data_IF_680765985973
#
_entry.id   IF_680765985973
#
_cell.length_a   1.000
_cell.length_b   1.000
_cell.length_c   1.000
_cell.angle_alpha   90.00
_cell.angle_beta   90.00
_cell.angle_gamma   90.00
#
_symmetry.space_group_name_H-M   'P 1'
#
loop_
_entity.id
_entity.type
_entity.pdbx_description
1 polymer ?
#
# COMPACT_ATOMS: atom_id res chain seq x y z
N UNK A 1 43.95 -32.64 -12.54
CA UNK A 1 43.53 -31.43 -12.62
C UNK A 1 41.57 -31.09 -12.36
N UNK A 2 41.37 -31.03 -11.08
CA UNK A 2 39.64 -30.29 -10.81
C UNK A 2 39.59 -29.17 -11.98
N UNK A 3 38.63 -29.35 -12.69
CA UNK A 3 38.27 -27.98 -13.50
C UNK A 3 37.72 -26.96 -12.63
N UNK A 4 38.29 -25.77 -12.46
CA UNK A 4 37.96 -24.74 -12.07
C UNK A 4 36.21 -24.39 -12.64
N UNK A 5 35.83 -25.03 -12.97
CA UNK A 5 34.25 -24.47 -13.18
C UNK A 5 33.52 -25.56 -12.29
N UNK A 6 34.35 -26.49 -12.17
CA UNK A 6 33.41 -27.71 -11.25
C UNK A 6 33.19 -27.02 -9.23
N UNK A 7 34.63 -26.27 -9.08
CA UNK A 7 34.68 -26.10 -8.33
C UNK A 7 33.71 -24.40 -7.68
N UNK A 8 33.77 -23.78 -8.66
CA UNK A 8 32.95 -22.40 -8.89
C UNK A 8 31.30 -22.75 -8.94
N UNK A 9 30.88 -24.28 -9.57
CA UNK A 9 29.71 -24.76 -9.72
C UNK A 9 29.37 -25.52 -8.11
N UNK A 10 30.14 -26.01 -7.14
CA UNK A 10 30.22 -26.23 -6.35
C UNK A 10 29.89 -25.13 -5.17
N UNK A 11 31.19 -24.51 -5.27
CA UNK A 11 30.93 -23.10 -4.19
C UNK A 11 29.95 -22.57 -4.44
N UNK A 12 29.51 -22.11 -5.49
CA UNK A 12 28.18 -21.57 -5.40
C UNK A 12 26.48 -22.27 -5.42
N UNK A 13 26.80 -23.21 -5.65
CA UNK A 13 25.92 -24.69 -5.18
C UNK A 13 25.78 -24.56 -3.44
N UNK A 14 26.68 -24.87 -3.11
CA UNK A 14 27.19 -24.96 -1.51
C UNK A 14 26.72 -23.72 -0.75
N UNK A 15 26.96 -22.46 -1.51
CA UNK A 15 26.61 -21.06 -1.17
C UNK A 15 25.11 -20.97 -0.98
N UNK A 16 24.44 -21.21 -2.26
CA UNK A 16 23.06 -21.03 -2.18
C UNK A 16 22.43 -21.99 -1.31
N UNK A 17 22.40 -23.06 -1.25
CA UNK A 17 22.19 -24.05 -0.45
C UNK A 17 22.28 -24.13 1.44
N UNK A 18 23.84 -22.80 1.69
CA UNK A 18 23.95 -22.95 2.77
C UNK A 18 23.03 -20.91 3.34
N UNK A 19 22.79 -20.73 2.14
CA UNK A 19 21.98 -19.17 2.23
C UNK A 19 20.02 -20.15 2.12
N UNK A 20 20.14 -20.88 1.75
CA UNK A 20 18.90 -21.24 1.36
C UNK A 20 18.33 -21.96 3.43
N UNK A 21 19.62 -22.35 3.76
CA UNK A 21 19.14 -23.47 4.38
C UNK A 21 19.06 -22.64 5.91
N UNK A 22 20.07 -21.38 5.95
CA UNK A 22 20.24 -20.47 6.95
C UNK A 22 19.21 -19.48 6.99
N UNK A 23 18.30 -19.05 6.13
CA UNK A 23 17.01 -18.56 5.52
C UNK A 23 16.01 -19.66 5.73
N UNK A 24 15.70 -20.58 5.80
CA UNK A 24 14.51 -21.76 5.63
C UNK A 24 14.74 -21.96 7.24
N UNK A 25 15.65 -22.59 7.55
CA UNK A 25 15.78 -22.89 9.06
C UNK A 25 15.19 -22.14 10.21
N UNK A 26 15.42 -20.73 10.75
CA UNK A 26 14.73 -19.96 11.49
C UNK A 26 13.13 -19.87 11.42
N UNK A 27 12.40 -19.75 9.68
CA UNK A 27 11.31 -19.64 9.46
C UNK A 27 10.67 -20.90 9.94
N UNK A 28 11.46 -21.79 9.67
CA UNK A 28 10.49 -23.44 9.91
C UNK A 28 10.52 -23.50 11.58
N UNK A 29 11.26 -22.63 12.49
CA UNK A 29 11.05 -22.74 13.77
C UNK A 29 9.95 -21.83 14.00
N UNK A 30 10.36 -20.84 13.51
CA UNK A 30 8.60 -19.47 13.97
C UNK A 30 8.06 -20.27 13.65
N UNK A 31 7.32 -21.02 12.92
CA UNK A 31 6.13 -21.63 11.91
C UNK A 31 6.14 -22.46 13.41
N UNK A 32 6.70 -23.47 13.78
CA UNK A 32 6.28 -24.82 14.36
C UNK A 32 6.32 -24.17 15.89
N UNK A 33 6.54 -23.09 16.20
CA UNK A 33 6.67 -22.40 17.81
C UNK A 33 5.48 -21.49 17.93
N UNK A 34 4.72 -20.80 16.89
CA UNK A 34 3.96 -19.86 17.13
C UNK A 34 2.79 -20.60 16.70
N UNK A 35 1.61 -20.27 17.60
CA UNK A 35 0.34 -20.87 17.48
C UNK A 35 -0.23 -19.82 16.66
N UNK A 36 0.05 -18.75 16.27
CA UNK A 36 -0.83 -17.72 15.66
C UNK A 36 -0.23 -17.63 14.07
N UNK A 37 0.42 -18.74 13.55
CA UNK A 37 0.74 -19.16 12.31
C UNK A 37 0.83 -21.01 12.02
N UNK A 38 0.42 -21.43 12.85
CA UNK A 38 0.57 -23.10 13.19
C UNK A 38 -0.87 -23.32 12.28
N UNK A 39 -1.40 -22.94 12.21
CA UNK A 39 -2.59 -23.28 11.13
C UNK A 39 -2.48 -22.83 9.51
N UNK A 40 -1.32 -21.86 9.14
CA UNK A 40 -1.29 -22.25 8.07
C UNK A 40 -0.07 -22.76 7.18
N UNK A 41 -0.46 -23.71 5.92
CA UNK A 41 0.42 -24.74 5.73
C UNK A 41 2.04 -23.79 5.08
N UNK A 42 2.72 -24.94 5.67
CA UNK A 42 4.19 -24.68 5.61
C UNK A 42 4.96 -23.89 4.43
N UNK A 43 4.18 -24.90 3.52
CA UNK A 43 4.98 -24.12 1.99
C UNK A 43 4.16 -22.51 2.24
N UNK A 44 3.21 -22.87 1.83
CA UNK A 44 1.80 -21.14 2.06
C UNK A 44 3.31 -20.07 3.18
N UNK A 45 3.58 -20.40 4.29
CA UNK A 45 4.42 -19.51 5.10
C UNK A 45 5.48 -18.78 4.31
N UNK A 46 5.98 -20.10 4.05
CA UNK A 46 7.81 -19.90 3.16
C UNK A 46 7.17 -19.51 2.13
N UNK A 47 6.80 -20.08 1.20
CA UNK A 47 7.13 -18.81 0.27
C UNK A 47 5.67 -17.52 0.31
N UNK A 48 5.22 -17.27 1.11
CA UNK A 48 4.88 -15.80 1.80
C UNK A 48 6.11 -14.56 1.79
N UNK A 49 7.17 -15.82 2.76
CA UNK A 49 8.10 -14.82 3.40
C UNK A 49 9.23 -14.38 2.74
N UNK A 50 9.40 -15.67 1.46
CA UNK A 50 10.47 -15.60 0.67
C UNK A 50 10.34 -14.32 -0.23
N UNK A 51 8.57 -14.08 -0.99
CA UNK A 51 8.14 -13.34 -1.89
C UNK A 51 8.37 -11.58 -1.01
N UNK A 52 7.74 -11.62 0.61
CA UNK A 52 8.13 -10.51 0.79
C UNK A 52 9.76 -10.14 1.20
N UNK A 53 10.52 -10.87 1.26
CA UNK A 53 12.14 -10.66 1.65
C UNK A 53 12.61 -9.92 0.14
N UNK A 54 11.86 -11.01 -0.88
CA UNK A 54 12.62 -10.93 -2.49
C UNK A 54 12.16 -9.16 -2.83
N UNK A 55 10.75 -8.84 -2.60
CA UNK A 55 10.24 -7.21 -2.56
C UNK A 55 11.07 -6.77 -2.24
N UNK A 56 11.25 -7.00 -0.50
CA UNK A 56 11.68 -5.75 0.36
C UNK A 56 12.99 -5.34 -0.54
N UNK A 57 14.04 -6.73 -0.49
CA UNK A 57 15.34 -6.32 -1.31
C UNK A 57 15.17 -5.19 -2.60
N UNK A 58 14.47 -5.66 -3.52
CA UNK A 58 14.34 -4.93 -4.98
C UNK A 58 13.58 -3.59 -4.16
N UNK A 59 12.99 -3.42 -3.56
CA UNK A 59 12.83 -1.59 -2.88
C UNK A 59 13.73 -0.87 -2.16
N UNK A 60 14.56 -1.66 -1.43
CA UNK A 60 15.60 -1.08 -0.55
C UNK A 60 16.94 -0.80 -1.68
N UNK A 61 17.44 -1.65 -2.72
CA UNK A 61 17.81 -1.50 -4.14
C UNK A 61 17.85 -0.30 -4.93
N UNK A 62 16.53 0.49 -4.11
CA UNK A 62 16.36 1.45 -5.51
C UNK A 62 16.89 2.63 -5.03
N UNK A 63 17.07 2.56 -3.37
CA UNK A 63 17.58 3.55 -2.88
C UNK A 63 16.40 4.69 -2.11
N UNK A 64 16.93 5.99 -1.69
CA UNK A 64 16.00 6.52 -0.64
C UNK A 64 16.66 7.95 -1.06
N UNK A 65 15.56 8.84 -1.59
CA UNK A 65 15.87 10.11 -1.59
C UNK A 65 16.21 10.64 -0.79
N UNK A 66 17.39 11.90 -1.70
CA UNK A 66 18.03 12.61 -0.26
C UNK A 66 17.14 13.79 0.32
N UNK A 67 16.07 14.57 -0.55
CA UNK A 67 15.61 15.15 0.07
C UNK A 67 14.34 15.24 0.81
N UNK A 68 13.90 13.95 1.20
CA UNK A 68 12.94 13.66 1.77
C UNK A 68 12.43 14.22 3.63
N UNK A 69 12.42 14.56 4.09
CA UNK A 69 12.10 15.27 5.27
C UNK A 69 12.01 13.82 6.45
N UNK A 70 12.86 14.37 7.33
CA UNK A 70 13.09 12.66 8.23
C UNK A 70 12.13 12.30 9.53
N UNK A 71 11.76 11.29 9.47
CA UNK A 71 10.68 11.01 10.17
C UNK A 71 11.43 10.43 11.35
N UNK A 72 10.59 10.84 12.83
CA UNK A 72 10.83 9.35 13.49
C UNK A 72 10.14 8.16 13.37
N UNK A 73 11.02 7.06 14.10
CA UNK A 73 10.78 6.01 13.97
C UNK A 73 9.59 5.52 14.62
N UNK A 74 9.39 6.39 15.70
CA UNK A 74 7.47 6.42 16.11
C UNK A 74 7.57 7.48 16.47
N UNK A 75 5.55 8.04 16.55
CA UNK A 75 5.67 9.42 16.54
C UNK A 75 4.10 9.49 16.86
N UNK A 76 3.66 9.98 18.20
CA UNK A 76 2.41 9.62 18.86
C UNK A 76 1.94 10.90 18.31
N UNK A 77 1.26 10.82 17.23
CA UNK A 77 0.56 12.21 16.48
C UNK A 77 -0.83 12.74 17.45
N UNK A 78 -1.85 11.90 17.91
CA UNK A 78 -3.00 12.00 18.73
C UNK A 78 -2.95 11.30 20.25
N UNK A 79 -3.64 11.62 21.25
CA UNK A 79 -3.88 10.50 22.08
C UNK A 79 -4.24 8.96 21.68
N UNK A 80 -4.70 9.15 20.45
CA UNK A 80 -5.62 7.81 19.79
C UNK A 80 -4.51 7.54 18.73
N UNK A 81 -3.99 7.81 18.24
CA UNK A 81 -3.08 7.88 17.42
C UNK A 81 -1.43 7.67 17.40
N UNK A 82 -0.67 6.30 17.16
CA UNK A 82 1.12 6.75 16.83
C UNK A 82 1.15 5.88 15.13
N UNK A 83 1.69 6.74 15.23
CA UNK A 83 2.99 6.15 13.70
C UNK A 83 3.84 5.72 14.16
N UNK A 84 3.94 4.01 13.43
CA UNK A 84 5.52 3.34 14.07
C UNK A 84 6.07 3.25 12.32
N UNK A 85 7.30 3.56 12.39
CA UNK A 85 7.59 3.42 10.54
C UNK A 85 8.46 1.95 10.40
N UNK A 86 8.14 1.67 9.52
CA UNK A 86 8.29 0.33 9.09
C UNK A 86 9.97 -0.09 8.62
N UNK A 87 11.22 1.02 8.83
CA UNK A 87 12.75 0.25 9.14
C UNK A 87 12.50 -0.08 7.20
N UNK A 88 11.92 0.82 6.35
CA UNK A 88 11.70 -0.37 5.22
C UNK A 88 12.00 1.04 3.80
N UNK A 89 13.01 1.25 4.05
CA UNK A 89 12.77 2.86 3.19
C UNK A 89 13.41 2.34 1.80
N UNK A 90 13.12 3.38 0.66
CA UNK A 90 13.21 3.13 -1.11
C UNK A 90 12.48 4.03 -1.78
N UNK A 91 12.75 3.90 -2.83
CA UNK A 91 12.03 5.00 -4.15
C UNK A 91 10.37 4.98 -3.53
N UNK A 92 9.94 3.67 -3.28
CA UNK A 92 8.80 3.80 -3.85
C UNK A 92 8.20 4.01 -1.90
N UNK A 93 8.50 3.31 -0.88
CA UNK A 93 8.02 3.85 0.59
C UNK A 93 8.49 5.10 0.83
N UNK A 94 9.57 5.96 0.25
CA UNK A 94 10.05 6.86 1.05
C UNK A 94 10.91 6.44 1.91
N UNK A 95 10.65 7.53 3.21
CA UNK A 95 11.31 6.98 4.68
C UNK A 95 10.87 5.47 5.18
N UNK A 96 9.93 4.74 4.73
CA UNK A 96 9.25 3.17 5.29
C UNK A 96 7.68 3.71 5.06
N UNK A 97 7.37 2.49 5.59
CA UNK A 97 5.62 2.61 5.52
C UNK A 97 5.22 2.84 6.97
N UNK A 98 4.40 3.66 6.63
CA UNK A 98 3.43 4.23 7.94
C UNK A 98 2.82 3.33 8.23
N UNK A 99 2.95 2.85 9.34
CA UNK A 99 1.93 1.55 10.30
C UNK A 99 1.30 3.10 11.38
N UNK A 100 0.10 2.67 11.91
CA UNK A 100 -0.37 2.93 12.64
C UNK A 100 -1.22 2.24 13.77
N UNK A 101 -0.88 2.78 15.02
CA UNK A 101 -1.25 2.05 16.32
C UNK A 101 -2.37 3.06 16.19
N UNK A 102 -4.11 2.21 16.18
CA UNK A 102 -5.20 3.21 16.93
C UNK A 102 -5.54 2.82 17.73
N UNK A 103 -6.27 3.58 18.98
CA UNK A 103 -6.91 3.47 20.17
C UNK A 103 -5.83 3.93 20.82
N UNK A 104 -6.44 4.17 22.60
CA UNK A 104 -5.93 4.94 24.03
C UNK A 104 -5.60 4.12 24.68
N UNK A 105 -6.16 2.83 25.03
CA UNK A 105 -6.41 1.60 25.94
C UNK A 105 -5.13 0.69 25.81
N UNK A 106 -5.30 -0.37 26.55
CA UNK A 106 -4.92 -1.69 26.16
C UNK A 106 -4.46 -2.69 25.40
N UNK A 107 -6.20 -2.67 24.50
CA UNK A 107 -5.68 -3.37 23.39
C UNK A 107 -6.32 -2.13 22.04
N UNK A 108 -5.59 -2.23 21.02
CA UNK A 108 -5.71 -1.29 19.96
C UNK A 108 -5.63 -2.19 18.17
N UNK A 109 -5.97 -1.11 17.72
CA UNK A 109 -5.95 -1.45 16.40
C UNK A 109 -4.66 -1.18 15.78
N UNK A 110 -4.22 -2.35 15.09
CA UNK A 110 -3.24 -2.28 14.11
C UNK A 110 -3.42 -1.60 12.40
N UNK A 111 -3.34 -0.56 11.66
CA UNK A 111 -3.42 -0.15 10.85
C UNK A 111 -1.83 -0.62 9.66
N UNK A 112 -2.12 -1.18 8.67
CA UNK A 112 -1.16 -2.11 7.80
C UNK A 112 0.37 -2.59 8.86
N UNK A 113 1.13 -3.52 8.11
CA UNK A 113 2.22 -4.02 9.11
C UNK A 113 3.57 -4.32 8.21
N UNK A 114 3.72 -3.20 7.85
CA UNK A 114 4.99 -3.21 6.91
C UNK A 114 5.66 -4.27 6.13
N UNK A 115 7.01 -4.28 5.91
CA UNK A 115 7.27 -5.68 5.44
C UNK A 115 7.80 -6.95 6.40
N UNK A 116 7.88 -6.54 7.53
CA UNK A 116 7.86 -7.56 8.78
C UNK A 116 9.41 -7.81 9.33
N UNK A 117 10.34 -6.79 9.20
CA UNK A 117 11.66 -6.80 9.01
C UNK A 117 11.77 -6.57 10.41
N UNK A 118 13.00 -7.23 10.87
CA UNK A 118 13.08 -7.13 12.74
C UNK A 118 13.43 -5.30 12.69
N UNK A 119 13.83 -4.34 12.57
CA UNK A 119 13.96 -3.16 12.70
C UNK A 119 12.47 -2.98 13.46
N UNK A 120 11.53 -2.77 12.63
CA UNK A 120 10.16 -2.67 12.47
C UNK A 120 9.34 -3.45 13.53
N UNK A 121 9.73 -4.76 13.89
CA UNK A 121 9.18 -5.69 14.78
C UNK A 121 9.37 -4.72 15.84
N UNK A 122 10.72 -4.65 16.27
CA UNK A 122 11.32 -4.35 17.45
C UNK A 122 10.89 -2.68 17.98
N UNK A 123 10.83 -1.88 17.15
CA UNK A 123 9.80 -0.71 16.91
C UNK A 123 8.71 -0.74 17.38
N UNK A 124 7.62 -1.89 16.85
CA UNK A 124 6.43 -2.12 17.13
C UNK A 124 6.34 -2.42 18.67
N UNK A 125 7.07 -3.57 18.94
CA UNK A 125 7.18 -4.00 20.57
C UNK A 125 7.23 -2.85 21.20
N UNK A 126 8.50 -2.55 21.10
CA UNK A 126 8.72 -1.15 22.22
C UNK A 126 7.41 -0.07 22.09
N UNK A 127 7.07 0.37 21.37
CA UNK A 127 5.82 1.05 21.41
C UNK A 127 4.97 0.58 22.07
N UNK A 128 4.14 -0.83 22.29
CA UNK A 128 3.13 -1.31 22.71
C UNK A 128 3.51 -1.31 23.91
N UNK A 129 5.29 -1.63 24.58
CA UNK A 129 5.70 -1.56 25.47
C UNK A 129 5.22 -0.22 26.44
N UNK A 130 5.78 0.64 26.03
CA UNK A 130 5.52 1.89 26.19
C UNK A 130 4.08 2.41 26.56
N UNK A 131 3.14 2.24 25.55
CA UNK A 131 1.79 2.86 25.30
C UNK A 131 1.08 1.37 26.04
N UNK A 132 1.64 0.50 26.92
CA UNK A 132 1.05 0.20 27.54
C UNK A 132 0.20 -1.21 27.27
N UNK A 133 0.08 -1.48 25.56
CA UNK A 133 -0.72 -2.37 24.99
C UNK A 133 -0.73 -3.60 25.32
N UNK A 134 -1.40 -4.19 25.36
CA UNK A 134 -1.45 -5.96 25.64
C UNK A 134 -1.84 -6.72 24.53
N UNK A 135 -2.90 -6.22 24.07
CA UNK A 135 -2.99 -6.86 22.43
C UNK A 135 -3.53 -5.61 21.10
N UNK A 136 -3.17 -6.20 19.95
CA UNK A 136 -3.45 -5.95 18.78
C UNK A 136 -4.50 -7.10 18.79
N UNK A 137 -5.53 -6.29 18.43
CA UNK A 137 -6.62 -7.42 18.00
C UNK A 137 -7.42 -7.12 16.75
N UNK A 138 -6.91 -6.18 16.27
CA UNK A 138 -7.16 -6.74 15.00
C UNK A 138 -5.79 -5.88 13.76
N UNK A 139 -5.72 -6.43 12.56
CA UNK A 139 -4.61 -5.20 11.79
C UNK A 139 -5.50 -4.82 10.24
N UNK A 140 -5.93 -3.60 9.97
CA UNK A 140 -6.46 -3.74 9.06
C UNK A 140 -5.05 -3.38 7.85
N UNK A 141 -5.48 -3.73 6.56
CA UNK A 141 -4.62 -3.44 5.79
C UNK A 141 -5.25 -2.75 4.58
N UNK A 142 -4.39 -1.79 3.88
CA UNK A 142 -4.84 -0.61 2.85
C UNK A 142 -4.72 -1.43 1.87
N UNK A 143 -4.44 -2.80 1.69
CA UNK A 143 -3.88 -3.54 0.27
C UNK A 143 -2.75 -4.54 0.28
N UNK A 144 -3.17 -5.22 -0.65
CA UNK A 144 -2.21 -5.99 -1.11
C UNK A 144 -0.86 -6.40 -1.28
N UNK A 145 0.15 -4.91 -1.25
CA UNK A 145 1.35 -4.66 -1.17
C UNK A 145 2.35 -5.01 -0.12
N UNK A 146 3.63 -5.70 -0.27
CA UNK A 146 4.12 -6.75 1.11
C UNK A 146 4.76 -5.33 1.61
N UNK A 147 5.35 -4.26 1.28
CA UNK A 147 5.59 -3.26 2.02
C UNK A 147 4.31 -2.72 3.12
N UNK A 148 3.25 -3.08 2.97
CA UNK A 148 2.08 -2.95 3.79
C UNK A 148 1.32 -4.44 4.35
N UNK A 149 1.23 -5.19 3.90
CA UNK A 149 1.28 -6.68 4.38
C UNK A 149 2.15 -7.47 4.82
N UNK A 150 3.58 -7.47 4.40
CA UNK A 150 4.35 -8.11 4.72
C UNK A 150 4.82 -8.58 6.02
N UNK A 151 4.41 -7.80 6.70
CA UNK A 151 4.41 -8.03 8.06
C UNK A 151 3.47 -8.90 9.37
N UNK A 152 2.18 -9.40 8.42
CA UNK A 152 1.08 -10.13 9.19
C UNK A 152 1.88 -11.16 9.83
N UNK A 153 2.57 -12.31 9.29
CA UNK A 153 3.02 -12.74 10.11
C UNK A 153 3.57 -13.03 11.19
N UNK A 154 4.57 -12.03 11.12
CA UNK A 154 5.74 -11.62 12.41
C UNK A 154 4.63 -11.04 13.43
N UNK A 155 3.75 -9.84 12.99
CA UNK A 155 2.47 -9.85 14.15
C UNK A 155 1.77 -11.09 14.53
N UNK A 156 1.19 -12.11 13.92
CA UNK A 156 0.24 -12.87 14.24
C UNK A 156 1.20 -13.98 15.76
N UNK A 157 3.05 -13.68 15.35
CA UNK A 157 3.32 -14.99 16.13
C UNK A 157 3.75 -13.93 17.27
N UNK A 158 3.79 -12.49 17.65
CA UNK A 158 3.29 -11.92 18.57
C UNK A 158 2.13 -11.46 19.31
N UNK A 159 1.48 -11.45 18.15
CA UNK A 159 -0.20 -11.67 18.79
C UNK A 159 -1.30 -12.29 18.07
N UNK A 160 -1.18 -13.90 18.80
CA UNK A 160 -1.67 -15.37 17.67
C UNK A 160 -3.41 -14.71 18.05
N UNK A 161 -4.11 -14.02 18.64
CA UNK A 161 -5.72 -13.86 18.38
C UNK A 161 -5.84 -12.89 17.45
N UNK A 162 -4.74 -12.39 16.96
CA UNK A 162 -4.90 -10.91 16.04
C UNK A 162 -5.63 -11.53 14.72
N UNK A 163 -6.73 -10.68 14.17
CA UNK A 163 -7.80 -10.54 13.24
C UNK A 163 -7.10 -9.76 12.17
N UNK A 164 -6.53 -10.24 11.18
CA UNK A 164 -6.24 -10.08 9.61
C UNK A 164 -7.76 -9.48 8.72
N UNK A 165 -7.35 -8.40 8.68
CA UNK A 165 -8.45 -7.57 7.65
C UNK A 165 -7.95 -7.46 6.75
N UNK A 166 -8.74 -7.73 5.12
CA UNK A 166 -8.42 -6.85 3.75
C UNK A 166 -9.42 -7.00 3.01
N UNK A 167 -9.83 -5.77 1.89
CA UNK A 167 -10.50 -6.42 0.96
C UNK A 167 -10.33 -7.08 0.09
N UNK A 168 -11.20 -8.03 -0.17
CA UNK A 168 -10.75 -9.38 -1.39
C UNK A 168 -11.72 -9.59 -2.31
N UNK A 169 -11.41 -8.79 -3.19
CA UNK A 169 -12.15 -8.16 -4.72
C UNK A 169 -12.90 -9.71 -5.09
N UNK A 170 -14.22 -9.43 -5.51
CA UNK A 170 -15.23 -10.40 -5.90
C UNK A 170 -14.75 -11.14 -7.40
N UNK A 171 -14.26 -12.69 -6.78
CA UNK A 171 -13.83 -13.24 -8.38
C UNK A 171 -12.14 -12.96 -8.84
N UNK A 172 -11.56 -12.30 -7.81
CA UNK A 172 -10.26 -11.66 -7.59
C UNK A 172 -9.75 -10.21 -8.01
N UNK A 173 -11.13 -9.72 -8.73
CA UNK A 173 -11.30 -8.49 -9.39
C UNK A 173 -11.41 -8.71 -10.78
N UNK A 174 -11.06 -7.54 -11.31
CA UNK A 174 -10.51 -7.39 -12.96
C UNK A 174 -9.78 -7.23 -13.27
N UNK A 175 -8.31 -7.17 -12.16
CA UNK A 175 -7.10 -7.31 -12.48
C UNK A 175 -6.36 -8.54 -11.17
N UNK A 176 -4.92 -8.42 -11.69
CA UNK A 176 -4.22 -9.49 -11.08
C UNK A 176 -3.72 -9.34 -9.60
N UNK A 177 -4.27 -10.06 -8.59
CA UNK A 177 -3.58 -9.40 -7.88
C UNK A 177 -2.57 -10.15 -7.23
N UNK A 178 -1.40 -9.14 -6.04
CA UNK A 178 -0.29 -9.85 -5.91
C UNK A 178 -0.14 -11.08 -4.32
N UNK A 179 -1.04 -10.99 -4.16
CA UNK A 179 -1.71 -12.34 -2.97
C UNK A 179 -3.13 -12.22 -3.61
N UNK A 180 -3.86 -13.53 -4.04
CA UNK A 180 -4.87 -13.91 -4.65
C UNK A 180 -5.90 -14.09 -3.09
N UNK A 181 -7.06 -13.91 -3.75
CA UNK A 181 -8.39 -14.40 -2.06
C UNK A 181 -7.82 -15.96 -1.83
N UNK A 182 -7.77 -16.83 -2.61
CA UNK A 182 -7.35 -18.03 -1.65
C UNK A 182 -5.89 -18.12 -0.96
N UNK A 183 -5.00 -17.49 -1.65
CA UNK A 183 -4.22 -17.07 -0.41
C UNK A 183 -4.35 -16.38 0.63
N UNK A 184 -4.87 -15.39 0.40
CA UNK A 184 -4.96 -15.13 1.53
C UNK A 184 -5.84 -15.44 2.50
N UNK A 185 -7.00 -16.01 2.10
CA UNK A 185 -7.75 -17.49 3.21
C UNK A 185 -6.64 -18.34 3.75
N UNK A 186 -5.73 -18.91 3.19
CA UNK A 186 -4.55 -19.83 3.77
C UNK A 186 -3.85 -18.89 4.69
N UNK A 187 -3.52 -17.59 4.41
CA UNK A 187 -2.57 -16.97 5.45
C UNK A 187 -3.77 -16.69 6.83
N UNK A 188 -5.01 -16.76 6.55
CA UNK A 188 -6.03 -16.67 8.07
C UNK A 188 -6.45 -14.90 7.49
N UNK A 189 -6.49 -14.24 6.28
CA UNK A 189 -6.88 -12.92 6.57
C UNK A 189 -8.01 -12.86 6.18
N UNK A 190 -9.33 -11.73 6.77
CA UNK A 190 -10.40 -12.06 6.60
C UNK A 190 -11.49 -11.05 5.70
N UNK A 191 -11.90 -11.21 5.23
CA UNK A 191 -12.65 -10.34 3.75
C UNK A 191 -13.15 -9.42 4.84
N UNK A 192 -12.58 -7.89 4.23
CA UNK A 192 -12.98 -6.63 4.59
C UNK A 192 -13.97 -6.06 3.72
N UNK A 193 -15.07 -5.71 4.40
CA UNK A 193 -16.40 -4.84 3.50
C UNK A 193 -16.08 -3.71 3.79
N UNK A 194 -16.61 -2.79 2.90
CA UNK A 194 -16.83 -1.53 2.20
C UNK A 194 -18.39 -1.20 3.29
N UNK A 195 -17.60 0.16 4.07
CA UNK A 195 -18.31 0.85 5.01
C UNK A 195 -18.51 -0.29 6.77
N UNK A 196 -17.18 -1.03 6.70
CA UNK A 196 -17.39 -2.12 8.11
C UNK A 196 -16.72 -0.67 9.00
N UNK A 197 -17.56 -0.88 10.35
CA UNK A 197 -16.66 -0.16 11.11
C UNK A 197 -16.11 -1.02 12.51
N UNK A 198 -15.00 -0.60 12.93
CA UNK A 198 -13.93 -1.19 14.15
C UNK A 198 -14.75 0.34 15.34
N UNK A 199 -14.86 -0.15 16.44
CA UNK A 199 -14.79 0.74 17.64
C UNK A 199 -13.71 0.90 17.89
N UNK A 200 -13.40 1.89 18.96
CA UNK A 200 -11.99 2.35 19.32
C UNK A 200 -12.37 3.02 20.33
N UNK A 201 -11.32 2.29 21.64
CA UNK A 201 -11.81 3.08 22.90
C UNK A 201 -10.54 4.19 23.24
N UNK A 202 -10.71 4.77 23.71
CA UNK A 202 -9.57 5.76 24.63
C UNK A 202 -9.08 5.39 25.67
N UNK A 203 -9.83 4.00 26.42
CA UNK A 203 -8.42 3.96 27.50
C UNK A 203 -8.90 4.34 28.73
N UNK A 204 -9.73 5.30 28.71
CA UNK A 204 -10.89 6.18 29.68
C UNK A 204 -11.14 5.41 30.69
N UNK A 205 -12.33 4.57 30.90
CA UNK A 205 -13.34 3.75 31.40
C UNK A 205 -13.16 2.31 31.78
N UNK A 206 -11.83 2.15 31.70
CA UNK A 206 -11.17 0.32 32.26
C UNK A 206 -11.95 -0.84 31.69
N UNK A 207 -12.76 -0.81 31.04
CA UNK A 207 -13.79 -1.39 30.52
C UNK A 207 -12.63 -2.18 28.86
N UNK A 208 -11.88 -3.24 29.07
CA UNK A 208 -10.96 -4.13 28.13
C UNK A 208 -11.61 -4.27 26.73
N UNK A 209 -12.84 -4.32 26.44
CA UNK A 209 -13.34 -4.27 25.46
C UNK A 209 -14.71 -2.98 24.64
N UNK A 210 -14.30 -1.87 23.62
CA UNK A 210 -14.61 -1.27 23.12
C UNK A 210 -16.23 -2.06 22.28
N UNK A 211 -17.32 -1.42 22.61
CA UNK A 211 -18.15 -1.77 22.09
C UNK A 211 -19.11 -0.61 21.29
N UNK A 212 -19.39 -0.83 20.05
CA UNK A 212 -20.33 0.22 19.35
C UNK A 212 -20.73 1.50 19.96
N UNK A 213 -21.36 1.04 20.92
CA UNK A 213 -22.51 1.90 21.98
C UNK A 213 -21.69 2.35 23.22
N UNK A 214 -20.53 2.37 23.41
CA UNK A 214 -19.45 2.95 24.39
C UNK A 214 -17.94 3.36 23.59
N UNK A 215 -17.99 3.01 22.61
CA UNK A 215 -16.62 3.73 21.95
C UNK A 215 -17.36 5.06 21.12
N UNK A 216 -15.73 5.52 22.13
CA UNK A 216 -16.13 7.43 21.77
C UNK A 216 -15.53 7.98 20.01
N UNK A 217 -15.03 6.68 19.75
CA UNK A 217 -14.39 6.52 18.42
C UNK A 217 -14.44 5.66 16.94
N UNK A 218 -14.93 5.75 16.42
CA UNK A 218 -14.99 4.38 14.81
C UNK A 218 -14.41 4.75 14.08
N UNK A 219 -13.48 3.75 13.67
CA UNK A 219 -12.88 3.47 12.62
C UNK A 219 -13.45 2.76 11.32
N UNK A 220 -13.76 3.42 10.50
CA UNK A 220 -14.64 2.99 8.94
C UNK A 220 -14.12 2.55 7.81
N UNK A 221 -13.98 1.34 7.28
CA UNK A 221 -13.46 0.72 6.17
C UNK A 221 -14.24 1.95 4.98
N UNK A 222 -13.36 2.39 3.98
CA UNK A 222 -13.53 2.59 2.86
C UNK A 222 -12.82 2.16 1.53
N UNK A 223 -13.68 1.77 0.73
CA UNK A 223 -13.22 1.13 -0.64
C UNK A 223 -13.08 2.22 -1.76
N UNK A 224 -11.23 2.29 -1.92
CA UNK A 224 -10.92 3.38 -2.76
C UNK A 224 -10.30 2.98 -3.96
N UNK A 225 -10.22 1.74 -4.48
CA UNK A 225 -9.43 1.56 -5.70
C UNK A 225 -9.21 2.13 -6.62
N UNK A 226 -8.21 1.59 -6.97
CA UNK A 226 -7.22 3.27 -8.47
C UNK A 226 -6.01 2.66 -8.32
N UNK A 227 -5.41 3.04 -7.03
CA UNK A 227 -3.74 2.74 -6.93
C UNK A 227 -3.61 1.10 -7.06
N UNK A 228 -4.44 0.45 -6.09
CA UNK A 228 -4.46 -1.34 -6.45
C UNK A 228 -6.57 -1.46 -6.59
N UNK A 229 -6.49 -2.35 -7.48
CA UNK A 229 -7.78 -2.94 -7.23
C UNK A 229 -8.54 -3.76 -5.43
N UNK A 230 -7.88 -3.74 -4.57
CA UNK A 230 -8.00 -4.07 -3.68
C UNK A 230 -7.75 -2.62 -3.10
N UNK A 231 -7.45 -1.89 -2.82
CA UNK A 231 -6.94 -0.50 -1.81
C UNK A 231 -8.56 -0.13 -1.30
N UNK A 232 -8.16 0.07 0.36
CA UNK A 232 -9.06 0.64 1.04
C UNK A 232 -8.73 1.83 1.99
N UNK A 233 -8.67 2.60 2.39
CA UNK A 233 -8.89 3.73 2.98
C UNK A 233 -9.43 3.37 4.30
N UNK A 234 -9.11 4.42 5.70
CA UNK A 234 -9.92 4.32 7.27
C UNK A 234 -10.05 6.06 7.47
N UNK A 235 -11.18 5.78 7.82
CA UNK A 235 -11.67 7.28 8.53
C UNK A 235 -11.57 6.81 9.92
N UNK A 236 -11.14 7.55 11.15
CA UNK A 236 -11.27 7.48 12.01
C UNK A 236 -12.45 8.94 12.30
N UNK A 237 -13.64 8.84 12.89
CA UNK A 237 -14.35 9.68 13.40
C UNK A 237 -14.77 9.65 14.76
N UNK A 238 -14.87 10.83 15.67
CA UNK A 238 -15.92 10.42 17.22
C UNK A 238 -17.24 10.42 16.75
N UNK A 239 -17.43 9.60 17.64
CA UNK A 239 -19.10 9.28 17.44
C UNK A 239 -20.17 9.96 17.70
N UNK A 240 -20.02 10.56 18.48
CA UNK A 240 -20.59 11.94 18.83
C UNK A 240 -20.50 13.34 18.39
N UNK A 241 -19.25 13.55 18.03
CA UNK A 241 -18.89 15.41 17.61
C UNK A 241 -18.27 15.19 15.86
N UNK A 242 -17.70 13.92 15.66
CA UNK A 242 -17.65 13.89 13.93
C UNK A 242 -16.27 14.71 13.78
N UNK A 243 -15.65 15.05 15.12
CA UNK A 243 -14.44 16.52 15.07
C UNK A 243 -13.50 15.21 14.60
N UNK A 244 -12.86 14.56 15.11
CA UNK A 244 -11.35 13.95 14.39
C UNK A 244 -11.95 12.82 13.29
N UNK A 245 -11.71 14.63 12.27
CA UNK A 245 -12.01 13.45 10.62
C UNK A 245 -10.84 13.29 10.14
N UNK A 246 -10.00 12.17 10.65
CA UNK A 246 -8.70 11.69 10.16
C UNK A 246 -9.13 10.46 9.16
N UNK A 247 -8.21 10.47 8.32
CA UNK A 247 -8.47 9.79 7.21
C UNK A 247 -6.46 8.92 7.11
N UNK A 248 -7.40 7.36 7.46
CA UNK A 248 -5.58 6.68 7.24
C UNK A 248 -6.04 6.26 5.30
N UNK A 249 -4.74 6.96 4.47
CA UNK A 249 -4.85 7.19 2.81
C UNK A 249 -4.32 5.67 2.32
N UNK A 250 -3.51 4.97 2.84
CA UNK A 250 -2.43 3.92 2.68
C UNK A 250 -1.88 5.04 1.17
N UNK A 251 -1.96 4.13 -0.08
CA UNK A 251 -1.29 4.94 -1.21
C UNK A 251 -2.20 5.19 -1.94
N UNK A 252 -3.58 5.33 -1.34
CA UNK A 252 -4.44 6.48 -2.39
C UNK A 252 -3.66 7.71 -2.49
N UNK A 253 -3.53 8.09 -1.02
CA UNK A 253 -2.80 9.99 -1.16
C UNK A 253 -1.66 9.69 -0.34
N UNK A 254 -0.14 10.24 -0.81
CA UNK A 254 1.28 10.31 0.10
C UNK A 254 1.38 11.20 0.90
N UNK A 255 1.92 11.41 1.80
CA UNK A 255 2.45 12.81 2.49
C UNK A 255 3.49 13.64 1.80
N UNK A 256 4.25 13.24 0.75
CA UNK A 256 5.17 13.66 -0.05
C UNK A 256 5.25 12.83 -1.52
N UNK A 257 5.16 13.78 -2.58
CA UNK A 257 5.01 13.05 -3.55
C UNK A 257 3.56 12.65 -4.20
N UNK A 258 3.48 12.12 -4.91
CA UNK A 258 2.41 11.20 -5.84
C UNK A 258 2.46 10.09 -5.65
N UNK A 259 0.98 9.31 -5.80
CA UNK A 259 1.06 8.03 -5.78
C UNK A 259 1.23 7.12 -7.48
N UNK A 260 1.83 6.06 -7.20
CA UNK A 260 1.16 5.34 -8.48
C UNK A 260 0.11 4.17 -8.51
N UNK A 261 -0.66 4.29 -9.72
CA UNK A 261 -1.89 3.57 -9.78
C UNK A 261 -1.98 2.78 -10.87
N UNK A 262 -2.96 1.63 -10.54
CA UNK A 262 -3.22 0.83 -11.81
C UNK A 262 -4.38 1.39 -12.66
N UNK A 263 -5.70 2.11 -12.23
CA UNK A 263 -6.70 2.63 -12.77
C UNK A 263 -6.53 4.01 -12.30
N UNK A 264 -6.53 4.77 -13.37
CA UNK A 264 -6.91 6.36 -13.19
C UNK A 264 -8.23 7.04 -13.24
N UNK A 265 -9.19 6.18 -13.72
CA UNK A 265 -10.63 6.42 -13.53
C UNK A 265 -10.82 6.20 -12.06
N UNK A 266 -10.97 5.22 -11.71
CA UNK A 266 -11.22 4.58 -10.27
C UNK A 266 -10.72 5.67 -9.17
N UNK A 267 -9.16 5.79 -9.24
CA UNK A 267 -8.33 6.56 -8.79
C UNK A 267 -8.59 7.89 -8.48
N UNK A 268 -9.52 8.62 -9.55
CA UNK A 268 -10.27 9.55 -9.77
C UNK A 268 -11.73 10.05 -8.85
N UNK A 269 -12.28 8.56 -9.19
CA UNK A 269 -13.58 8.24 -8.56
C UNK A 269 -13.41 8.18 -6.91
N UNK A 270 -12.24 7.89 -6.39
CA UNK A 270 -12.12 7.36 -5.20
C UNK A 270 -11.26 8.61 -4.31
N UNK A 271 -10.54 9.86 -4.55
CA UNK A 271 -10.30 11.27 -4.49
C UNK A 271 -11.60 11.93 -4.46
N UNK A 272 -12.26 11.68 -5.62
CA UNK A 272 -13.54 12.88 -5.35
C UNK A 272 -14.60 11.95 -4.06
N UNK A 273 -14.94 10.80 -3.95
CA UNK A 273 -14.83 10.24 -2.70
C UNK A 273 -14.70 11.06 -1.51
N UNK A 274 -13.16 10.71 -1.43
CA UNK A 274 -12.38 11.11 -0.14
C UNK A 274 -12.54 12.83 0.34
N UNK A 275 -12.39 13.39 -0.88
CA UNK A 275 -13.27 14.89 -1.37
C UNK A 275 -14.16 15.28 -0.61
N UNK A 276 -15.09 14.42 -0.60
CA UNK A 276 -16.41 15.09 0.12
C UNK A 276 -16.96 14.56 1.32
N UNK A 277 -16.02 13.72 1.71
CA UNK A 277 -15.60 13.03 3.46
C UNK A 277 -15.24 14.01 3.93
N UNK A 278 -14.71 15.62 3.25
CA UNK A 278 -14.16 16.53 3.99
C UNK A 278 -13.04 16.14 5.34
N UNK A 279 -11.93 15.01 4.99
CA UNK A 279 -10.59 15.13 6.22
C UNK A 279 -10.42 16.14 6.60
N UNK A 280 -10.21 16.32 7.94
CA UNK A 280 -9.15 17.36 8.37
C UNK A 280 -7.74 17.39 8.46
N UNK A 281 -7.46 15.85 8.47
CA UNK A 281 -6.09 15.38 8.44
C UNK A 281 -5.71 14.08 7.39
N UNK A 282 -4.58 13.81 7.04
CA UNK A 282 -4.28 12.56 6.14
C UNK A 282 -3.02 12.06 7.00
N UNK A 283 -3.11 10.68 7.55
CA UNK A 283 -2.34 9.58 7.76
C UNK A 283 -1.76 8.73 6.39
N UNK A 284 -0.85 9.11 6.00
CA UNK A 284 -0.55 8.50 4.60
C UNK A 284 0.17 7.42 4.57
N UNK A 285 -0.18 6.14 3.91
CA UNK A 285 0.80 4.99 3.77
C UNK A 285 2.39 5.45 3.90
N UNK A 286 2.87 6.40 3.20
CA UNK A 286 4.36 6.80 3.20
C UNK A 286 4.38 8.52 3.14
N UNK A 287 5.75 8.95 3.94
CA UNK A 287 5.30 10.16 3.72
C UNK A 287 5.07 10.87 5.46
N UNK A 288 5.74 12.03 5.43
CA UNK A 288 4.80 13.21 6.78
C UNK A 288 3.09 13.01 6.95
N UNK A 289 2.72 13.60 7.84
CA UNK A 289 1.47 13.65 8.03
C UNK A 289 0.92 14.98 7.37
N UNK A 290 -0.18 15.09 6.97
CA UNK A 290 -0.82 16.00 6.06
C UNK A 290 -1.74 16.32 6.88
N UNK A 291 -1.65 17.76 7.17
CA UNK A 291 -2.47 18.65 8.14
C UNK A 291 -3.45 19.54 7.30
N UNK A 292 -3.22 19.85 5.65
CA UNK A 292 -4.41 20.26 5.34
C UNK A 292 -4.65 18.86 3.82
N UNK A 293 -5.31 18.17 4.76
CA UNK A 293 -6.27 17.35 4.10
C UNK A 293 -7.36 17.54 2.67
N UNK A 294 -7.55 18.60 2.42
CA UNK A 294 -8.68 19.36 1.33
C UNK A 294 -7.43 19.52 0.28
N UNK A 295 -7.01 20.58 0.54
CA UNK A 295 -5.35 20.94 -0.42
C UNK A 295 -4.77 20.07 -0.47
N UNK A 296 -4.25 18.94 -0.31
CA UNK A 296 -3.66 17.93 -0.89
C UNK A 296 -4.73 16.76 -1.94
N UNK A 297 -5.74 16.58 -1.24
CA UNK A 297 -6.99 15.82 -2.12
C UNK A 297 -6.88 16.87 -3.33
N UNK A 298 -7.43 18.50 -3.29
CA UNK A 298 -7.39 19.07 -4.86
C UNK A 298 -5.80 18.87 -5.29
N UNK A 299 -4.99 19.29 -4.94
CA UNK A 299 -3.78 18.84 -5.39
C UNK A 299 -3.57 17.57 -6.68
N UNK A 300 -3.85 16.96 -5.75
CA UNK A 300 -4.05 15.68 -6.63
C UNK A 300 -4.91 15.19 -7.81
N UNK A 301 -6.26 15.63 -7.60
CA UNK A 301 -7.06 15.60 -8.56
C UNK A 301 -6.43 16.25 -10.02
N UNK A 302 -6.04 17.59 -9.26
CA UNK A 302 -5.98 18.78 -10.49
C UNK A 302 -4.56 18.88 -10.91
N UNK A 303 -3.61 18.04 -10.28
CA UNK A 303 -1.90 17.87 -11.31
C UNK A 303 -3.10 16.16 -12.31
N UNK A 304 -3.92 15.22 -12.16
CA UNK A 304 -4.06 14.56 -13.07
C UNK A 304 -4.79 15.38 -14.11
N UNK A 305 -5.98 16.04 -13.33
CA UNK A 305 -6.84 16.83 -14.63
C UNK A 305 -6.08 17.41 -15.86
N UNK A 306 -5.41 17.97 -15.06
CA UNK A 306 -3.87 19.02 -16.06
C UNK A 306 -3.22 17.98 -16.95
N UNK A 307 -2.61 16.78 -16.78
CA UNK A 307 -2.28 15.91 -17.26
C UNK A 307 -3.06 15.46 -18.41
N UNK A 308 -4.13 15.15 -18.39
CA UNK A 308 -4.95 14.63 -18.84
C UNK A 308 -5.16 15.75 -20.28
N UNK A 309 -5.76 17.12 -19.75
CA UNK A 309 -5.83 18.31 -20.02
C UNK A 309 -4.66 18.22 -21.45
N UNK A 310 -3.71 18.21 -20.86
CA UNK A 310 -2.59 17.94 -22.06
C UNK A 310 -2.43 16.85 -23.11
N UNK A 311 -3.02 15.76 -22.56
CA UNK A 311 -2.52 14.81 -23.46
C UNK A 311 -4.01 15.21 -24.52
N UNK A 312 -4.94 15.23 -24.47
CA UNK A 312 -6.14 15.79 -25.16
C UNK A 312 -5.74 17.04 -26.14
N UNK A 313 -4.97 18.41 -25.53
CA UNK A 313 -5.08 19.11 -26.58
C UNK A 313 -3.48 18.84 -27.36
N UNK A 314 -2.74 17.97 -27.13
CA UNK A 314 -1.76 17.26 -27.96
C UNK A 314 -2.82 16.54 -28.92
N UNK A 315 -3.62 15.80 -28.82
CA UNK A 315 -4.59 14.92 -29.68
C UNK A 315 -5.06 16.15 -30.73
N UNK A 316 -6.00 16.98 -30.01
CA UNK A 316 -6.85 17.85 -30.97
C UNK A 316 -5.94 18.42 -31.82
N UNK A 317 -4.53 19.34 -31.59
CA UNK A 317 -3.82 19.78 -32.44
C UNK A 317 -3.22 18.75 -33.49
N UNK A 318 -3.30 17.67 -33.58
CA UNK A 318 -2.59 16.56 -34.25
C UNK A 318 -3.42 16.32 -35.18
N UNK A 319 -2.77 16.47 -36.82
CA UNK A 319 -3.83 15.92 -38.31
C UNK A 319 -4.08 14.37 -37.67
N UNK A 320 -3.34 13.82 -37.45
CA UNK A 320 -3.17 12.20 -37.49
C UNK A 320 -3.04 11.75 -36.59
N UNK A 321 -3.57 10.33 -36.17
CA UNK A 321 -3.38 9.77 -34.90
C UNK A 321 -2.27 9.62 -34.39
N UNK A 322 -1.89 9.87 -32.93
CA UNK A 322 -0.91 10.10 -32.34
C UNK A 322 -0.54 8.08 -31.54
N UNK A 323 0.52 8.11 -31.36
CA UNK A 323 1.00 6.82 -30.65
C UNK A 323 1.37 7.34 -29.19
N UNK A 324 1.30 6.84 -28.06
CA UNK A 324 1.41 7.32 -26.27
C UNK A 324 3.14 7.45 -26.16
N UNK A 325 3.98 7.30 -27.42
CA UNK A 325 5.46 7.77 -27.70
C UNK A 325 5.55 9.13 -28.12
N UNK A 326 4.79 9.51 -29.11
CA UNK A 326 4.53 10.81 -29.65
C UNK A 326 3.80 11.63 -28.94
N UNK A 327 2.98 11.10 -28.48
CA UNK A 327 2.34 12.20 -26.82
C UNK A 327 3.39 12.83 -25.83
N UNK A 328 3.80 11.82 -25.64
CA UNK A 328 4.99 12.09 -24.56
C UNK A 328 5.95 12.94 -24.90
N UNK A 329 7.15 12.57 -26.02
CA UNK A 329 7.95 13.60 -26.43
C UNK A 329 7.13 15.03 -26.86
N UNK A 330 5.50 15.10 -27.42
CA UNK A 330 4.83 16.49 -27.08
C UNK A 330 4.89 17.02 -26.13
N UNK A 331 4.73 16.37 -24.83
CA UNK A 331 3.99 16.91 -23.58
C UNK A 331 5.98 17.01 -22.93
N UNK A 332 6.64 16.09 -22.97
CA UNK A 332 8.08 16.24 -22.27
C UNK A 332 8.82 16.35 -23.13
N UNK A 333 9.35 17.55 -23.76
CA UNK A 333 10.51 17.63 -24.35
C UNK A 333 12.07 17.22 -24.22
N UNK A 334 12.28 16.99 -23.11
CA UNK A 334 13.22 16.59 -22.62
C UNK A 334 13.99 15.70 -21.16
N UNK A 335 13.17 14.57 -21.55
CA UNK A 335 12.58 13.87 -19.64
C UNK A 335 14.36 12.72 -20.15
N UNK A 336 15.23 12.47 -19.71
CA UNK A 336 15.81 10.94 -19.69
C UNK A 336 14.77 10.26 -19.93
N UNK A 337 15.78 8.75 -20.03
CA UNK A 337 15.45 8.20 -20.74
C UNK A 337 14.64 6.98 -19.93
N UNK A 338 14.65 6.93 -18.55
CA UNK A 338 14.12 6.52 -17.92
C UNK A 338 12.60 6.80 -17.28
N UNK A 339 12.98 8.10 -17.05
CA UNK A 339 11.66 9.00 -16.45
C UNK A 339 10.44 8.88 -17.58
N UNK A 340 11.12 8.78 -19.03
CA UNK A 340 10.43 8.19 -20.55
C UNK A 340 9.20 7.51 -20.28
N UNK A 341 9.92 6.29 -19.73
CA UNK A 341 9.22 4.82 -19.80
C UNK A 341 8.52 5.04 -18.67
N UNK A 342 8.01 6.00 -17.51
CA UNK A 342 7.30 6.39 -16.08
C UNK A 342 6.45 7.19 -16.77
N UNK A 343 6.30 7.99 -17.68
CA UNK A 343 5.51 9.24 -18.24
C UNK A 343 4.75 8.48 -19.26
N UNK A 344 5.22 7.19 -20.28
CA UNK A 344 4.57 6.74 -21.02
C UNK A 344 3.30 6.24 -20.50
N UNK A 345 4.00 4.60 -19.16
CA UNK A 345 2.83 4.45 -18.42
C UNK A 345 1.78 5.17 -18.05
N UNK A 346 2.09 6.24 -17.69
CA UNK A 346 1.47 7.40 -16.97
C UNK A 346 0.37 7.72 -17.90
N UNK A 347 0.77 8.37 -19.10
CA UNK A 347 -0.15 8.70 -20.03
C UNK A 347 -0.87 7.33 -20.82
N UNK A 348 -0.24 6.25 -20.97
CA UNK A 348 -1.07 5.16 -20.99
C UNK A 348 -2.44 4.89 -20.40
N UNK A 349 -2.58 5.27 -18.96
CA UNK A 349 -3.31 4.96 -18.01
C UNK A 349 -4.59 6.43 -17.68
N UNK A 350 -3.87 7.55 -18.34
CA UNK A 350 -4.59 8.92 -18.89
C UNK A 350 -5.88 8.14 -20.50
N UNK A 351 -4.77 7.68 -21.45
CA UNK A 351 -5.60 7.40 -22.51
C UNK A 351 -6.26 6.29 -22.24
N UNK A 352 -6.35 5.42 -21.73
CA UNK A 352 -7.33 4.17 -21.03
C UNK A 352 -8.49 4.70 -20.23
N UNK A 353 -8.03 5.62 -19.01
CA UNK A 353 -9.60 6.26 -19.34
C UNK A 353 -10.13 7.22 -20.08
N UNK A 354 -9.85 8.08 -21.13
CA UNK A 354 -10.44 9.00 -21.65
C UNK A 354 -11.08 7.60 -22.86
N UNK A 355 -10.80 6.72 -22.99
CA UNK A 355 -11.12 6.21 -23.81
C UNK A 355 -12.37 5.29 -23.53
N UNK A 356 -12.50 4.71 -21.85
CA UNK A 356 -13.89 4.31 -21.23
C UNK A 356 -14.61 5.40 -21.37
N UNK A 357 -14.48 7.02 -21.35
CA UNK A 357 -15.30 7.88 -21.15
C UNK A 357 -15.75 7.85 -22.68
N UNK A 358 -15.03 7.58 -23.42
CA UNK A 358 -15.59 8.07 -24.48
C UNK A 358 -15.18 8.94 -25.78
N UNK A 359 -13.83 9.54 -24.81
CA UNK A 359 -13.61 10.74 -25.21
C UNK A 359 -12.01 11.01 -26.46
N UNK A 360 -11.51 9.17 -26.39
CA UNK A 360 -10.83 9.03 -27.33
C UNK A 360 -10.81 8.00 -27.78
N UNK A 361 -10.69 8.03 -29.47
CA UNK A 361 -10.87 6.46 -29.66
C UNK A 361 -9.64 5.90 -30.38
N UNK A 362 -9.17 4.35 -30.49
CA UNK A 362 -7.93 4.00 -30.50
C UNK A 362 -8.55 3.56 -32.16
N UNK A 363 -7.34 4.55 -33.18
CA UNK A 363 -7.26 4.75 -34.76
C UNK A 363 -6.71 3.29 -35.31
N UNK A 364 -5.80 2.62 -34.44
CA UNK A 364 -5.18 1.58 -35.22
C UNK A 364 -4.96 0.36 -34.04
N UNK A 365 -5.13 -0.03 -33.57
CA UNK A 365 -4.78 -1.41 -32.71
C UNK A 365 -3.17 -1.64 -32.51
N UNK A 366 -3.00 -1.98 -31.58
CA UNK A 366 -1.41 -2.94 -30.88
C UNK A 366 -1.71 -3.71 -32.07
N UNK A 367 -0.15 -4.15 -33.06
CA UNK A 367 0.51 -5.16 -33.54
C UNK A 367 1.29 -5.69 -32.81
N UNK A 368 2.48 -6.74 -33.85
CA UNK A 368 3.34 -7.50 -32.87
C UNK A 368 4.47 -6.35 -33.50
N UNK A 369 3.95 -5.06 -34.38
CA UNK A 369 5.38 -3.87 -35.19
C UNK A 369 4.47 -2.79 -34.48
N UNK A 370 3.37 -2.58 -34.59
CA UNK A 370 2.59 -1.47 -34.44
C UNK A 370 2.30 -0.94 -33.27
N UNK A 371 2.60 -0.01 -32.33
CA UNK A 371 1.80 0.64 -31.17
C UNK A 371 0.53 1.39 -31.79
N UNK A 372 -0.48 1.25 -30.42
CA UNK A 372 -1.65 1.55 -30.49
C UNK A 372 -1.93 2.99 -30.83
N UNK A 373 -2.31 3.60 -31.70
CA UNK A 373 -2.54 5.09 -32.04
C UNK A 373 -3.70 5.99 -31.74
N UNK A 374 -3.88 6.42 -31.76
CA UNK A 374 -5.01 7.43 -30.39
C UNK A 374 -5.58 8.63 -31.30
N UNK A 375 -6.87 9.22 -31.31
CA UNK A 375 -7.20 10.14 -31.86
C UNK A 375 -8.83 10.28 -30.42
N UNK A 376 -8.69 12.18 -30.96
CA UNK A 376 -9.91 12.74 -30.21
C UNK A 376 -11.44 11.52 -31.00
N UNK A 377 -12.21 11.37 -30.03
CA UNK A 377 -13.72 10.80 -30.50
C UNK A 377 -14.31 11.92 -31.29
N UNK A 378 -15.28 11.92 -32.23
CA UNK A 378 -15.75 13.39 -33.45
C UNK A 378 -17.20 12.82 -32.31
#
# INVERSE_FOLDING_TARGET
>A
MVSTAALVAGVLGGACALATAAYVAPSVQRHRSHRGVSSIPLSEYLSFEARVRWQSLLLWLSGVSKELEVLPDADTLTPNVIRILGQNPSRMTLRGTNTYLVGGGAKRILIDASDGNAAYMKHLMQVCELARVQEITDVLLTHGHYDHMGGILRVKEKFPNVRVWKYLPPNGGDRTLRVSNAECELLGIKHLEDGTEFPVSTGANGSDTPTMSTAPFVLRAVYTPGHYNDHMCFFLDDTATKSERALFSGDCILGAGSCVFDSLKELMTSLKLLQKHAPRVIYPGHGPVVTDAQAKIHEYISHREQRENQVLEVLRKASDALSTVEIVNCIYKKLPFALQLAARKAVDKHLLKLRLENRVVVQTHATWFQAPTYRIAA
#
